data_IF_449180584284
#
_entry.id   IF_449180584284
#
_cell.length_a   1.000
_cell.length_b   1.000
_cell.length_c   1.000
_cell.angle_alpha   90.00
_cell.angle_beta   90.00
_cell.angle_gamma   90.00
#
_symmetry.space_group_name_H-M   'P 1'
#
loop_
_entity.id
_entity.type
_entity.pdbx_description
1 polymer ?
#
# COMPACT_ATOMS: atom_id res chain seq x y z
N UNK A 1 -30.05 35.60 87.91
CA UNK A 1 -30.50 34.42 87.40
C UNK A 1 -30.44 34.09 85.92
N UNK A 2 -29.78 33.00 85.72
CA UNK A 2 -29.65 32.06 84.37
C UNK A 2 -28.91 32.72 83.23
N UNK A 3 -27.55 32.55 82.56
CA UNK A 3 -27.20 31.13 81.81
C UNK A 3 -27.80 31.51 80.21
N UNK A 4 -26.85 31.59 79.58
CA UNK A 4 -26.86 31.25 78.03
C UNK A 4 -25.25 31.27 77.46
N UNK A 5 -24.45 30.27 77.50
CA UNK A 5 -23.26 29.82 77.11
C UNK A 5 -23.78 28.19 77.18
N UNK A 6 -23.14 27.45 75.82
CA UNK A 6 -22.71 26.42 75.34
C UNK A 6 -24.32 25.64 75.30
N UNK A 7 -24.32 25.38 73.84
CA UNK A 7 -25.40 24.41 73.51
C UNK A 7 -24.41 24.18 71.47
N UNK A 8 -23.10 24.37 71.80
CA UNK A 8 -22.56 23.61 70.39
C UNK A 8 -21.56 22.60 70.33
N UNK A 9 -21.86 21.77 71.24
CA UNK A 9 -21.32 20.19 71.29
C UNK A 9 -21.68 18.95 70.57
N UNK A 10 -21.66 18.90 69.46
CA UNK A 10 -21.13 17.44 68.82
C UNK A 10 -22.17 16.29 69.04
N UNK A 11 -22.51 15.82 67.36
CA UNK A 11 -23.04 14.81 66.70
C UNK A 11 -22.55 14.62 65.47
N UNK A 12 -20.64 14.58 65.47
CA UNK A 12 -20.47 13.54 64.32
C UNK A 12 -20.59 12.31 64.79
N UNK A 13 -21.62 11.36 64.46
CA UNK A 13 -21.35 9.91 64.88
C UNK A 13 -19.81 9.27 63.83
N UNK A 14 -19.28 9.21 64.33
CA UNK A 14 -18.03 7.99 63.65
C UNK A 14 -18.91 6.64 63.35
N UNK A 15 -19.13 6.59 62.33
CA UNK A 15 -19.48 5.17 62.08
C UNK A 15 -18.42 4.14 61.75
N UNK A 16 -18.31 3.35 62.42
CA UNK A 16 -17.10 2.31 62.38
C UNK A 16 -16.33 2.30 61.31
N UNK A 17 -15.54 2.20 60.62
CA UNK A 17 -14.98 1.94 60.01
C UNK A 17 -14.82 0.75 59.91
N UNK A 18 -15.65 -0.19 58.59
CA UNK A 18 -15.41 -1.91 58.78
C UNK A 18 -13.50 -1.85 58.42
N UNK A 19 -13.24 -2.46 59.17
CA UNK A 19 -11.69 -2.60 59.22
C UNK A 19 -11.50 -4.15 57.97
N UNK A 20 -11.04 -3.79 56.65
CA UNK A 20 -10.54 -4.77 56.15
C UNK A 20 -9.74 -6.07 56.14
N UNK A 21 -10.30 -7.23 56.49
CA UNK A 21 -9.43 -8.10 57.35
C UNK A 21 -8.12 -8.12 56.34
N UNK A 22 -6.92 -8.57 56.30
CA UNK A 22 -5.72 -9.13 55.66
C UNK A 22 -6.13 -10.17 54.32
N UNK A 23 -6.95 -10.68 54.79
CA UNK A 23 -7.26 -11.65 54.15
C UNK A 23 -8.07 -11.51 53.12
N UNK A 24 -9.25 -10.93 52.71
CA UNK A 24 -9.81 -10.04 51.96
C UNK A 24 -9.30 -9.55 50.89
N UNK A 25 -8.23 -8.39 51.85
CA UNK A 25 -7.24 -7.99 50.96
C UNK A 25 -6.35 -8.85 50.35
N UNK A 26 -5.70 -9.67 50.95
CA UNK A 26 -5.42 -10.47 49.52
C UNK A 26 -5.49 -11.29 48.64
N UNK A 27 -6.81 -11.83 49.07
CA UNK A 27 -8.01 -12.51 48.13
C UNK A 27 -8.17 -11.30 46.43
N UNK A 28 -8.21 -10.13 47.30
CA UNK A 28 -8.73 -9.20 45.88
C UNK A 28 -7.42 -8.90 45.51
N UNK A 29 -6.19 -9.12 45.84
CA UNK A 29 -5.39 -8.89 45.16
C UNK A 29 -4.68 -9.77 44.26
N UNK A 30 -5.27 -11.06 44.82
CA UNK A 30 -4.95 -12.22 43.48
C UNK A 30 -5.50 -12.33 42.78
N UNK A 31 -7.20 -11.77 42.43
CA UNK A 31 -8.58 -11.96 41.68
C UNK A 31 -8.15 -10.85 40.53
N UNK A 32 -7.57 -9.90 41.30
CA UNK A 32 -7.10 -8.59 40.22
C UNK A 32 -6.14 -8.85 39.49
N UNK A 33 -4.90 -9.98 39.83
CA UNK A 33 -3.89 -10.20 39.29
C UNK A 33 -4.30 -11.26 38.17
N UNK A 34 -5.04 -12.20 38.62
CA UNK A 34 -5.66 -12.98 37.60
C UNK A 34 -6.70 -12.35 36.46
N UNK A 35 -7.18 -11.13 36.90
CA UNK A 35 -7.29 -10.86 35.84
C UNK A 35 -6.94 -10.01 34.59
N UNK A 36 -6.02 -8.87 35.62
CA UNK A 36 -5.03 -8.80 34.29
C UNK A 36 -4.15 -9.30 33.70
N UNK A 37 -3.49 -10.52 34.26
CA UNK A 37 -3.19 -11.91 33.59
C UNK A 37 -3.83 -12.09 31.77
N UNK A 38 -5.33 -12.48 32.27
CA UNK A 38 -6.26 -12.69 30.89
C UNK A 38 -6.34 -11.73 29.96
N UNK A 39 -6.48 -10.12 30.69
CA UNK A 39 -6.76 -9.11 30.03
C UNK A 39 -5.28 -8.75 29.04
N UNK A 40 -4.12 -9.20 29.68
CA UNK A 40 -2.74 -8.92 28.92
C UNK A 40 -3.03 -9.92 27.41
N UNK A 41 -3.10 -10.87 27.88
CA UNK A 41 -3.37 -12.54 26.88
C UNK A 41 -4.53 -11.86 25.39
N UNK A 42 -5.30 -11.56 25.69
CA UNK A 42 -6.30 -10.54 25.04
C UNK A 42 -5.59 -9.58 24.37
N UNK A 43 -4.85 -8.58 25.04
CA UNK A 43 -4.09 -7.64 24.31
C UNK A 43 -2.87 -8.21 23.37
N UNK A 44 -2.72 -9.20 23.83
CA UNK A 44 -1.60 -9.60 22.73
C UNK A 44 -2.24 -10.04 21.42
N UNK A 45 -3.25 -10.59 21.85
CA UNK A 45 -4.09 -11.45 20.40
C UNK A 45 -4.67 -10.37 19.92
N UNK A 46 -5.08 -9.19 20.38
CA UNK A 46 -5.71 -8.26 19.33
C UNK A 46 -4.36 -7.34 18.71
N UNK A 47 -3.60 -7.41 19.20
CA UNK A 47 -2.71 -6.64 18.92
C UNK A 47 -1.84 -7.54 17.34
N UNK A 48 -2.09 -9.14 17.41
CA UNK A 48 -1.39 -9.76 16.28
C UNK A 48 -2.71 -9.76 15.70
N UNK A 49 -3.41 -10.02 15.98
CA UNK A 49 -4.53 -10.05 14.72
C UNK A 49 -4.89 -8.45 13.93
N UNK A 50 -4.80 -7.28 14.72
CA UNK A 50 -4.44 -6.03 13.93
C UNK A 50 -3.69 -5.85 12.88
N UNK A 51 -2.39 -6.24 13.53
CA UNK A 51 -1.55 -6.02 12.48
C UNK A 51 -1.57 -7.07 11.94
N UNK A 52 -1.94 -8.36 11.37
CA UNK A 52 -1.73 -9.21 10.13
C UNK A 52 -2.97 -8.73 9.58
N UNK A 53 -3.95 -8.05 10.33
CA UNK A 53 -5.48 -6.87 9.44
C UNK A 53 -4.60 -5.92 8.50
N UNK A 54 -3.94 -5.04 8.98
CA UNK A 54 -3.08 -4.26 8.48
C UNK A 54 -2.21 -4.84 6.94
N UNK A 55 -1.29 -5.94 7.64
CA UNK A 55 -0.29 -6.29 6.58
C UNK A 55 -1.51 -6.76 5.07
N UNK A 56 -2.74 -7.55 5.08
CA UNK A 56 -3.97 -8.42 4.35
C UNK A 56 -4.27 -7.20 4.23
N UNK A 57 -4.31 -6.13 4.84
CA UNK A 57 -5.43 -4.54 3.78
C UNK A 57 -4.45 -4.32 3.00
N UNK A 58 -3.22 -4.01 3.64
CA UNK A 58 -1.69 -3.57 2.17
C UNK A 58 -1.60 -4.06 0.93
N UNK A 59 -1.29 -5.71 1.45
CA UNK A 59 -1.54 -6.66 -0.04
C UNK A 59 -2.83 -6.63 -0.97
N UNK A 60 -3.67 -6.52 -0.29
CA UNK A 60 -4.91 -6.15 -1.13
C UNK A 60 -5.19 -4.33 -1.89
N UNK A 61 -4.80 -3.63 -1.16
CA UNK A 61 -4.15 -2.35 -2.12
C UNK A 61 -3.52 -2.35 -3.05
N UNK A 62 -2.17 -3.21 -2.53
CA UNK A 62 -1.37 -3.31 -3.74
C UNK A 62 -1.77 -4.23 -5.08
N UNK A 63 -2.41 -4.85 -4.29
CA UNK A 63 -3.49 -5.78 -5.91
C UNK A 63 -4.07 -5.05 -6.37
N UNK A 64 -5.04 -4.04 -5.91
CA UNK A 64 -6.06 -3.25 -6.47
C UNK A 64 -5.36 -2.09 -7.67
N UNK A 65 -4.15 -1.71 -6.88
CA UNK A 65 -3.44 -0.76 -7.35
C UNK A 65 -2.60 -1.41 -9.17
N UNK A 66 -2.01 -2.51 -8.75
CA UNK A 66 -2.14 -3.12 -10.22
C UNK A 66 -3.37 -3.60 -11.04
N UNK A 67 -4.00 -3.63 -10.81
CA UNK A 67 -5.27 -4.01 -11.34
C UNK A 67 -5.78 -3.32 -12.13
N UNK A 68 -5.90 -1.84 -11.17
CA UNK A 68 -6.50 -0.35 -11.77
C UNK A 68 -5.56 -0.26 -13.30
N UNK A 69 -3.84 0.02 -12.71
CA UNK A 69 -3.15 0.27 -13.60
C UNK A 69 -3.42 -0.61 -15.43
N UNK A 70 -3.30 -2.38 -15.08
CA UNK A 70 -3.70 -3.22 -16.27
C UNK A 70 -5.00 -2.62 -16.94
N UNK A 71 -6.32 -2.24 -16.26
CA UNK A 71 -7.61 -1.58 -16.64
C UNK A 71 -7.09 -0.18 -17.41
N UNK A 72 -6.18 0.86 -16.56
CA UNK A 72 -6.41 1.84 -17.57
C UNK A 72 -5.25 1.69 -18.73
N UNK A 73 -4.29 0.61 -18.37
CA UNK A 73 -3.12 0.71 -19.74
C UNK A 73 -4.23 -0.23 -20.86
N UNK A 74 -4.97 -1.41 -20.62
CA UNK A 74 -5.91 -2.06 -21.66
C UNK A 74 -6.81 -1.31 -22.38
N UNK A 75 -7.39 -0.61 -21.91
CA UNK A 75 -8.57 0.64 -22.04
C UNK A 75 -7.64 1.96 -23.35
N UNK A 76 -6.31 2.06 -22.97
CA UNK A 76 -5.88 2.76 -23.94
C UNK A 76 -5.15 1.79 -25.32
N UNK A 77 -4.89 1.02 -24.94
CA UNK A 77 -4.55 -0.50 -25.72
C UNK A 77 -5.65 -0.31 -26.96
N UNK A 78 -6.87 -0.38 -26.40
CA UNK A 78 -8.32 -0.52 -27.02
C UNK A 78 -8.46 0.52 -27.86
N UNK A 79 -8.34 1.47 -27.43
CA UNK A 79 -9.03 3.37 -28.04
C UNK A 79 -8.36 3.17 -29.32
N UNK A 80 -9.24 2.91 -30.65
CA UNK A 80 -9.08 2.60 -32.21
C UNK A 80 -8.63 4.03 -32.44
N UNK A 81 -9.64 5.10 -32.18
CA UNK A 81 -9.33 6.76 -32.00
C UNK A 81 -7.82 7.16 -31.87
N UNK A 82 -6.90 6.40 -31.50
CA UNK A 82 -5.77 7.17 -31.03
C UNK A 82 -4.56 6.95 -31.93
N UNK A 83 -3.87 7.28 -32.74
CA UNK A 83 -2.95 7.21 -33.33
C UNK A 83 -1.94 6.04 -32.61
N UNK A 84 -0.85 5.54 -32.90
CA UNK A 84 -0.06 4.68 -32.74
C UNK A 84 1.12 5.73 -31.07
N UNK A 85 1.29 6.59 -31.59
CA UNK A 85 2.45 6.91 -30.59
C UNK A 85 1.51 8.07 -29.77
N UNK A 86 0.61 8.60 -29.74
CA UNK A 86 -0.96 8.53 -28.76
C UNK A 86 -1.26 7.43 -27.91
N UNK A 87 -1.68 6.32 -28.27
CA UNK A 87 -1.69 5.05 -27.76
C UNK A 87 -0.67 5.19 -26.73
N UNK A 88 0.24 4.74 -27.12
CA UNK A 88 1.90 4.43 -26.69
C UNK A 88 2.09 5.68 -25.29
N UNK A 89 1.97 6.88 -25.74
CA UNK A 89 2.07 8.07 -24.68
C UNK A 89 0.53 7.65 -23.79
N UNK A 90 0.19 7.75 -24.02
CA UNK A 90 -0.94 6.97 -23.17
C UNK A 90 -0.78 5.83 -22.34
N UNK A 91 -0.53 5.15 -22.56
CA UNK A 91 0.43 4.11 -22.01
C UNK A 91 1.48 4.54 -20.74
N UNK A 92 2.41 5.10 -21.45
CA UNK A 92 3.24 5.61 -20.47
C UNK A 92 2.93 6.33 -19.39
N UNK A 93 1.49 7.34 -19.54
CA UNK A 93 0.92 8.17 -18.72
C UNK A 93 0.75 7.22 -18.04
N UNK A 94 -0.01 6.08 -17.81
CA UNK A 94 -0.87 5.47 -17.23
C UNK A 94 0.15 4.33 -15.98
N UNK A 95 1.10 3.90 -16.80
CA UNK A 95 1.95 2.78 -16.01
C UNK A 95 2.27 3.41 -14.55
N UNK A 96 3.33 4.63 -13.81
CA UNK A 96 3.44 4.81 -13.30
C UNK A 96 2.69 4.37 -11.83
N UNK A 97 1.06 4.33 -11.85
CA UNK A 97 0.18 4.07 -11.06
C UNK A 97 0.49 2.80 -10.66
N UNK A 98 1.07 2.04 -11.34
CA UNK A 98 0.70 0.51 -10.32
C UNK A 98 2.38 0.57 -9.91
N UNK A 99 2.96 1.57 -10.00
CA UNK A 99 4.60 0.79 -9.29
C UNK A 99 4.79 1.62 -7.46
N UNK A 100 5.70 1.29 -7.24
CA UNK A 100 5.03 1.60 -5.24
C UNK A 100 5.68 2.86 -4.86
N UNK A 101 6.35 3.99 -6.06
CA UNK A 101 6.90 4.94 -6.20
C UNK A 101 6.11 5.84 -7.49
N UNK A 102 4.28 6.11 -7.52
CA UNK A 102 4.01 6.69 -8.70
C UNK A 102 4.57 7.97 -9.60
N UNK A 103 4.89 9.09 -8.36
CA UNK A 103 5.70 10.14 -8.85
C UNK A 103 7.31 10.04 -9.18
N UNK A 104 7.06 9.01 -8.70
CA UNK A 104 9.26 9.15 -8.82
C UNK A 104 9.37 7.63 -10.30
N UNK A 105 8.37 7.29 -10.74
CA UNK A 105 8.47 6.35 -11.82
C UNK A 105 8.63 6.85 -12.98
N UNK A 106 9.40 6.73 -13.62
CA UNK A 106 9.71 7.26 -15.42
C UNK A 106 9.53 6.27 -16.51
N UNK A 107 8.85 5.85 -17.77
CA UNK A 107 8.58 4.89 -18.46
C UNK A 107 9.49 5.58 -20.06
N UNK A 108 10.00 3.69 -20.28
CA UNK A 108 9.96 4.31 -21.95
C UNK A 108 9.96 3.26 -22.64
N UNK A 109 9.15 3.28 -23.33
CA UNK A 109 8.77 2.32 -24.37
C UNK A 109 9.53 2.67 -26.04
N UNK A 110 10.22 1.68 -26.74
CA UNK A 110 10.88 1.42 -27.99
C UNK A 110 10.46 0.58 -28.56
N UNK A 111 10.04 0.96 -29.76
CA UNK A 111 9.34 -0.15 -30.62
C UNK A 111 9.67 0.65 -32.36
N UNK A 112 10.76 -0.69 -32.86
CA UNK A 112 11.46 -0.54 -33.75
C UNK A 112 12.71 0.47 -33.66
N UNK A 113 12.48 1.73 -34.63
CA UNK A 113 13.09 3.08 -34.38
C UNK A 113 12.36 3.81 -33.84
N UNK A 114 11.26 3.70 -33.47
CA UNK A 114 10.80 5.22 -32.42
C UNK A 114 10.73 4.72 -30.71
N UNK A 115 11.30 6.07 -30.11
CA UNK A 115 11.50 6.03 -28.89
C UNK A 115 10.33 6.77 -28.05
N UNK A 116 9.64 6.36 -26.86
CA UNK A 116 8.27 7.39 -26.79
C UNK A 116 8.79 6.85 -25.39
N UNK A 117 8.85 8.13 -24.63
CA UNK A 117 9.36 7.94 -22.94
C UNK A 117 8.45 9.32 -22.15
N UNK A 118 8.24 8.91 -20.67
CA UNK A 118 7.63 10.19 -20.17
C UNK A 118 8.65 11.29 -20.39
N UNK A 119 8.27 12.59 -19.83
CA UNK A 119 8.72 13.69 -19.92
C UNK A 119 10.37 13.63 -18.99
N UNK A 120 10.10 13.11 -17.43
CA UNK A 120 11.20 12.81 -17.14
C UNK A 120 11.82 11.65 -16.94
N UNK A 121 11.78 11.27 -18.03
CA UNK A 121 12.61 9.65 -18.24
C UNK A 121 14.17 10.14 -18.21
N UNK A 122 14.96 9.07 -17.36
CA UNK A 122 16.11 9.20 -17.28
C UNK A 122 16.54 7.98 -16.57
N UNK A 123 16.98 7.06 -17.31
CA UNK A 123 17.69 6.05 -16.94
C UNK A 123 18.36 5.73 -15.32
N UNK A 124 18.18 5.24 -14.39
CA UNK A 124 18.84 5.36 -13.27
C UNK A 124 19.29 3.49 -12.66
N UNK A 125 20.14 3.50 -11.63
CA UNK A 125 20.58 2.18 -11.03
C UNK A 125 18.82 1.29 -10.77
N UNK A 126 17.97 1.84 -10.00
CA UNK A 126 16.71 1.50 -10.04
C UNK A 126 16.11 1.15 -11.30
N UNK A 127 15.69 -0.02 -12.23
CA UNK A 127 14.65 -0.10 -12.90
C UNK A 127 14.44 -1.27 -13.43
N UNK A 128 13.87 -1.70 -14.07
CA UNK A 128 13.43 -2.97 -14.46
C UNK A 128 12.78 -2.95 -15.97
N UNK A 129 12.69 -3.84 -17.01
CA UNK A 129 12.74 -3.83 -18.25
C UNK A 129 11.78 -5.08 -18.71
N UNK A 130 11.42 -4.89 -20.21
CA UNK A 130 10.69 -6.28 -20.58
C UNK A 130 10.68 -6.44 -22.03
N UNK A 131 10.67 -7.20 -22.69
CA UNK A 131 11.25 -7.14 -24.10
C UNK A 131 9.51 -7.21 -24.57
N UNK A 132 9.19 -6.43 -25.42
CA UNK A 132 7.95 -6.45 -26.23
C UNK A 132 8.28 -7.37 -27.63
N UNK A 133 7.64 -8.12 -27.50
CA UNK A 133 7.40 -9.88 -28.43
C UNK A 133 6.21 -10.22 -29.27
N UNK A 134 6.38 -10.16 -30.54
CA UNK A 134 5.69 -10.91 -31.87
C UNK A 134 6.27 -11.62 -31.71
N UNK A 135 5.43 -13.22 -31.53
CA UNK A 135 5.90 -14.49 -31.62
C UNK A 135 7.26 -14.58 -30.45
N UNK A 136 8.51 -15.10 -31.80
CA UNK A 136 9.46 -15.43 -30.77
C UNK A 136 10.72 -13.88 -31.14
N UNK A 137 10.36 -13.20 -32.11
CA UNK A 137 11.18 -12.11 -32.09
C UNK A 137 10.50 -11.05 -31.21
N UNK A 138 11.65 -9.99 -30.99
CA UNK A 138 11.86 -9.14 -30.31
C UNK A 138 11.91 -8.08 -31.10
N UNK A 139 11.02 -6.93 -30.43
CA UNK A 139 10.25 -5.72 -31.50
C UNK A 139 10.56 -4.63 -30.49
N UNK A 140 10.66 -4.72 -29.18
CA UNK A 140 10.61 -3.35 -29.07
C UNK A 140 10.99 -3.82 -27.06
N UNK A 141 10.89 -2.70 -26.34
CA UNK A 141 11.60 -2.85 -24.67
C UNK A 141 10.57 -1.90 -24.39
N UNK A 142 10.02 -2.19 -23.39
CA UNK A 142 8.93 -1.15 -21.72
C UNK A 142 10.66 -1.12 -21.20
N UNK A 143 10.56 -0.07 -20.23
CA UNK A 143 11.85 0.03 -19.09
C UNK A 143 11.02 0.98 -18.13
N UNK A 144 11.08 0.82 -16.88
CA UNK A 144 10.65 1.58 -16.04
C UNK A 144 11.72 2.19 -15.16
N UNK A 145 12.37 3.40 -14.97
CA UNK A 145 13.22 3.49 -13.73
C UNK A 145 12.82 4.54 -12.56
N UNK A 146 12.85 4.35 -11.38
CA UNK A 146 12.48 5.45 -10.07
C UNK A 146 13.86 6.77 -10.19
N UNK A 147 13.24 7.64 -10.21
CA UNK A 147 13.62 8.86 -9.96
C UNK A 147 14.19 9.10 -8.54
N UNK A 148 15.35 8.69 -8.23
CA UNK A 148 16.05 8.96 -6.52
C UNK A 148 15.22 10.13 -6.13
N UNK A 149 15.66 11.29 -6.22
CA UNK A 149 15.12 12.82 -5.87
C UNK A 149 13.61 12.57 -5.59
N UNK A 150 12.41 12.55 -6.35
CA UNK A 150 11.54 11.95 -5.83
C UNK A 150 10.74 11.54 -5.44
N UNK A 151 11.94 9.95 -4.67
CA UNK A 151 11.82 9.11 -3.98
C UNK A 151 11.37 9.31 -2.07
N UNK A 152 11.80 10.92 -2.56
CA UNK A 152 11.85 11.46 -0.66
C UNK A 152 12.45 10.10 0.12
N UNK A 153 13.59 9.94 0.02
CA UNK A 153 14.00 9.31 0.97
C UNK A 153 13.95 7.61 1.44
N UNK A 154 12.96 7.34 0.50
CA UNK A 154 12.41 5.69 0.48
C UNK A 154 13.28 5.02 0.14
N UNK A 155 13.13 3.77 0.55
CA UNK A 155 14.17 2.66 0.26
C UNK A 155 13.93 2.46 -1.42
N UNK A 156 14.85 2.56 -2.57
CA UNK A 156 14.66 2.43 -3.66
C UNK A 156 15.39 1.04 -4.11
N UNK A 157 14.19 0.30 -3.96
CA UNK A 157 13.77 -1.22 -3.67
C UNK A 157 12.61 -1.37 -5.18
N UNK A 158 12.43 -2.08 -6.30
CA UNK A 158 11.11 -2.40 -7.10
C UNK A 158 10.94 -4.33 -6.64
N UNK A 159 9.66 -4.08 -6.40
CA UNK A 159 9.09 -5.30 -6.15
C UNK A 159 8.49 -6.41 -7.45
N UNK A 160 8.92 -7.94 -6.85
CA UNK A 160 9.12 -8.78 -8.45
C UNK A 160 7.89 -8.67 -8.87
N UNK A 161 6.14 -8.37 -7.86
CA UNK A 161 4.91 -7.90 -8.71
C UNK A 161 5.09 -7.06 -9.67
N UNK A 162 6.11 -6.12 -9.41
CA UNK A 162 5.69 -5.06 -10.43
C UNK A 162 7.10 -5.63 -11.54
N UNK A 163 7.54 -6.25 -11.34
CA UNK A 163 7.99 -6.89 -12.93
C UNK A 163 7.17 -7.96 -13.46
N UNK A 164 6.53 -8.55 -12.51
CA UNK A 164 5.01 -9.13 -13.37
C UNK A 164 4.42 -8.58 -14.00
N UNK A 165 3.89 -6.69 -13.27
CA UNK A 165 3.07 -6.82 -13.99
C UNK A 165 3.37 -5.75 -15.32
N UNK A 166 5.02 -5.50 -15.46
CA UNK A 166 5.71 -4.80 -16.57
C UNK A 166 5.67 -6.20 -17.47
N UNK A 167 5.72 -7.20 -16.82
CA UNK A 167 5.81 -8.13 -18.26
C UNK A 167 4.58 -8.90 -18.66
N UNK A 168 3.04 -8.52 -18.25
CA UNK A 168 1.85 -8.25 -18.40
C UNK A 168 1.57 -7.24 -19.73
N UNK A 169 2.17 -6.14 -19.20
CA UNK A 169 2.09 -4.65 -20.30
C UNK A 169 3.01 -4.93 -21.18
N UNK A 170 4.18 -5.84 -21.56
CA UNK A 170 4.83 -5.69 -22.72
C UNK A 170 4.51 -6.91 -23.41
N UNK A 171 3.87 -7.59 -22.76
CA UNK A 171 2.94 -8.90 -23.88
C UNK A 171 1.65 -8.23 -24.25
N UNK A 172 1.23 -7.43 -23.61
CA UNK A 172 -0.03 -6.35 -24.39
C UNK A 172 0.15 -5.77 -25.79
N UNK A 173 1.12 -4.92 -25.45
CA UNK A 173 2.13 -4.47 -26.27
C UNK A 173 2.56 -5.27 -27.36
N UNK A 174 2.93 -6.39 -27.40
CA UNK A 174 3.30 -7.16 -28.35
C UNK A 174 2.01 -7.39 -29.09
N UNK A 175 0.96 -8.11 -28.67
CA UNK A 175 -0.61 -8.37 -29.45
C UNK A 175 -0.94 -7.31 -30.24
N UNK A 176 -0.84 -5.89 -29.37
CA UNK A 176 -1.25 -5.14 -30.19
C UNK A 176 -0.38 -4.65 -31.34
N UNK A 177 0.62 -4.92 -31.16
CA UNK A 177 1.70 -4.10 -32.68
C UNK A 177 1.39 -5.50 -33.63
N UNK A 178 0.87 -6.77 -33.27
CA UNK A 178 0.80 -7.92 -34.11
C UNK A 178 0.13 -7.37 -34.73
N UNK A 179 -1.40 -7.16 -34.46
CA UNK A 179 -2.82 -6.34 -35.05
C UNK A 179 -2.71 -5.43 -35.90
N UNK A 180 -1.76 -4.21 -35.48
CA UNK A 180 -1.43 -3.76 -36.28
C UNK A 180 -0.27 -3.74 -37.51
N UNK A 181 0.26 -4.83 -37.63
CA UNK A 181 1.07 -5.08 -38.54
C UNK A 181 0.63 -5.92 -39.73
N UNK A 182 -0.10 -6.68 -39.07
CA UNK A 182 -1.34 -7.30 -40.13
C UNK A 182 -2.56 -6.56 -40.69
N UNK A 183 -3.05 -5.60 -39.73
CA UNK A 183 -4.21 -4.94 -41.13
C UNK A 183 -3.52 -3.66 -41.70
N UNK A 184 -1.96 -3.50 -41.86
CA UNK A 184 -1.32 -2.97 -43.19
C UNK A 184 -0.83 -3.71 -43.80
N UNK A 185 -1.37 -5.11 -43.70
CA UNK A 185 -0.53 -6.03 -45.08
C UNK A 185 -1.88 -6.77 -45.78
N UNK A 186 -3.03 -6.11 -44.98
CA UNK A 186 -4.15 -6.39 -45.95
C UNK A 186 -4.58 -5.67 -46.76
#
# INVERSE_FOLDING_TARGET
MKLSREEHKTRLTNAPSEEISPQLLLQSIKDAHEEILLLRGRLAEYKWLEEALRERTHELNERMKELDCLYAVSSCLMNHRLSFGQMINAVIKEMPRGWQYPKATCVRIVVGDSEFASRNFRRTETRQSANIRIDDRTEGEVEVCVLPELAQGQPLTMLHEEQALLNIIALWLGEMLRYRTETKKG
#
